data_IF_450816107727
#
_entry.id   IF_450816107727
#
_cell.length_a   1.000
_cell.length_b   1.000
_cell.length_c   1.000
_cell.angle_alpha   90.00
_cell.angle_beta   90.00
_cell.angle_gamma   90.00
#
_symmetry.space_group_name_H-M   'P 1'
#
loop_
_entity.id
_entity.type
_entity.pdbx_description
1 polymer ?
#
# COMPACT_ATOMS: atom_id res chain seq x y z
N UNK A 1 2.70 -17.14 -16.50
CA UNK A 1 2.18 -16.69 -15.41
C UNK A 1 1.63 -17.97 -14.21
N UNK A 2 3.21 -18.01 -13.67
CA UNK A 2 3.62 -19.36 -12.65
C UNK A 2 4.04 -18.47 -11.18
N UNK A 3 4.17 -17.67 -11.20
CA UNK A 3 4.66 -17.00 -9.95
C UNK A 3 3.38 -17.15 -8.41
N UNK A 4 2.74 -16.97 -8.63
CA UNK A 4 1.37 -16.58 -7.81
C UNK A 4 1.31 -17.60 -6.47
N UNK A 5 1.18 -19.17 -7.13
CA UNK A 5 1.33 -20.20 -6.59
C UNK A 5 2.31 -20.61 -5.62
N UNK A 6 3.54 -19.81 -6.20
CA UNK A 6 4.59 -20.01 -5.06
C UNK A 6 5.00 -19.16 -4.00
N UNK A 7 4.26 -17.83 -4.70
CA UNK A 7 4.47 -16.56 -3.38
C UNK A 7 3.47 -16.45 -2.25
N UNK A 8 2.63 -17.34 -2.58
CA UNK A 8 1.29 -17.69 -1.81
C UNK A 8 1.88 -18.47 -0.59
N UNK A 9 2.33 -19.97 -1.47
CA UNK A 9 3.20 -20.58 -0.61
C UNK A 9 4.17 -20.14 0.35
N UNK A 10 5.08 -19.60 -0.49
CA UNK A 10 6.42 -18.97 0.68
C UNK A 10 5.69 -18.06 1.90
N UNK A 11 4.73 -17.46 1.57
CA UNK A 11 4.32 -16.44 2.55
C UNK A 11 3.11 -16.99 3.80
N UNK A 12 2.37 -18.51 3.04
CA UNK A 12 2.10 -19.33 4.17
C UNK A 12 2.52 -19.77 5.04
N UNK A 13 3.91 -20.65 4.76
CA UNK A 13 5.33 -20.86 5.52
C UNK A 13 5.77 -19.55 6.32
N UNK A 14 5.96 -18.71 5.87
CA UNK A 14 6.64 -17.73 6.79
C UNK A 14 5.59 -17.10 7.90
N UNK A 15 4.18 -17.10 7.64
CA UNK A 15 3.22 -16.77 8.56
C UNK A 15 2.77 -18.06 9.26
N UNK A 16 3.22 -19.53 8.97
CA UNK A 16 3.17 -20.55 9.89
C UNK A 16 4.15 -20.30 10.72
N UNK A 17 5.76 -20.19 10.44
CA UNK A 17 6.72 -20.19 11.46
C UNK A 17 6.32 -18.99 12.14
N UNK A 18 5.51 -17.84 12.27
CA UNK A 18 5.54 -16.85 12.88
C UNK A 18 4.93 -17.26 13.74
N UNK A 19 3.64 -17.77 13.56
CA UNK A 19 2.33 -18.58 14.22
C UNK A 19 2.75 -19.46 15.40
N UNK A 20 4.02 -20.40 14.83
CA UNK A 20 4.62 -20.99 16.04
C UNK A 20 5.72 -20.84 16.65
N UNK A 21 6.88 -19.77 16.19
CA UNK A 21 7.81 -18.64 17.16
C UNK A 21 7.71 -17.57 17.84
N UNK A 22 6.16 -16.61 17.50
CA UNK A 22 5.95 -15.80 17.67
C UNK A 22 7.60 -14.61 17.81
N UNK A 23 8.32 -14.67 17.05
CA UNK A 23 9.51 -14.59 17.07
C UNK A 23 9.69 -13.29 16.05
N UNK A 24 10.35 -12.10 16.37
CA UNK A 24 10.38 -10.88 15.84
C UNK A 24 10.98 -11.07 14.74
N UNK A 25 12.45 -12.07 14.45
CA UNK A 25 12.59 -12.68 12.90
C UNK A 25 12.03 -13.08 11.70
N UNK A 26 10.92 -14.06 12.39
CA UNK A 26 10.14 -14.65 11.81
C UNK A 26 8.79 -13.55 11.25
N UNK A 27 8.72 -12.58 11.85
CA UNK A 27 7.93 -11.38 11.18
C UNK A 27 8.54 -10.59 10.61
N UNK A 28 9.60 -10.36 10.55
CA UNK A 28 11.18 -9.42 9.97
C UNK A 28 10.64 -10.44 8.38
N UNK A 29 10.91 -11.52 8.21
CA UNK A 29 10.78 -12.42 7.48
C UNK A 29 9.95 -12.23 6.35
N UNK A 30 8.62 -12.42 7.07
CA UNK A 30 6.72 -11.87 6.53
C UNK A 30 6.61 -10.87 6.12
N UNK A 31 7.10 -10.03 6.53
CA UNK A 31 7.06 -8.49 6.66
C UNK A 31 8.08 -8.51 5.02
N UNK A 32 9.23 -8.86 4.82
CA UNK A 32 9.89 -8.12 3.80
C UNK A 32 9.70 -9.28 2.52
N UNK A 33 9.02 -10.32 3.05
CA UNK A 33 8.40 -11.15 1.43
C UNK A 33 7.71 -10.40 0.62
N UNK A 34 6.32 -9.81 1.88
CA UNK A 34 5.21 -9.39 1.50
C UNK A 34 5.83 -8.29 1.08
N UNK A 35 6.50 -7.21 1.02
CA UNK A 35 7.01 -5.74 0.74
C UNK A 35 7.40 -6.55 -0.77
N UNK A 36 7.96 -6.98 -0.83
CA UNK A 36 8.69 -7.39 -2.23
C UNK A 36 7.62 -7.77 -3.45
N UNK A 37 6.67 -8.97 -2.34
CA UNK A 37 5.53 -9.17 -3.43
C UNK A 37 4.41 -8.34 -3.70
N UNK A 38 4.43 -6.93 -2.61
CA UNK A 38 3.67 -5.69 -2.90
C UNK A 38 3.90 -5.04 -4.16
N UNK A 39 5.52 -4.45 -3.84
CA UNK A 39 5.58 -4.07 -4.98
C UNK A 39 6.07 -4.42 -6.41
N UNK A 40 5.76 -5.59 -6.72
CA UNK A 40 5.67 -6.43 -7.68
C UNK A 40 3.85 -5.98 -8.02
N UNK A 41 3.42 -6.43 -7.03
CA UNK A 41 1.73 -6.18 -7.56
C UNK A 41 1.50 -4.55 -7.92
N UNK A 42 1.69 -3.91 -6.89
CA UNK A 42 1.08 -2.72 -7.50
C UNK A 42 2.16 -2.18 -8.59
N UNK A 43 3.12 -2.39 -8.81
CA UNK A 43 4.41 -1.60 -10.49
C UNK A 43 3.20 -2.45 -11.29
N UNK A 44 2.29 -3.42 -11.32
CA UNK A 44 1.15 -4.36 -12.47
C UNK A 44 0.39 -3.45 -11.99
N UNK A 45 -0.47 -3.31 -11.20
CA UNK A 45 -1.70 -2.43 -11.24
C UNK A 45 -1.41 -1.13 -11.82
N UNK A 46 -0.13 -0.29 -11.47
CA UNK A 46 -0.07 1.05 -12.04
C UNK A 46 0.31 1.19 -13.92
N UNK A 47 0.35 -0.13 -14.19
CA UNK A 47 0.56 -0.20 -15.92
C UNK A 47 -1.00 0.63 -16.11
N UNK A 48 -1.83 0.44 -15.61
CA UNK A 48 -3.19 0.33 -16.33
C UNK A 48 -3.50 2.04 -15.90
N UNK A 49 -2.32 2.90 -15.39
CA UNK A 49 -2.89 4.61 -14.55
C UNK A 49 -1.19 5.46 -14.74
N UNK A 50 -0.60 5.27 -16.05
CA UNK A 50 0.35 5.54 -16.57
C UNK A 50 0.74 6.70 -15.93
N UNK A 51 1.64 6.77 -15.39
CA UNK A 51 2.43 8.19 -15.06
C UNK A 51 1.99 9.27 -13.19
N UNK A 52 1.15 7.97 -13.24
CA UNK A 52 0.14 8.81 -12.27
C UNK A 52 0.56 8.87 -10.73
N UNK A 53 1.88 7.48 -10.62
CA UNK A 53 2.48 6.97 -9.02
C UNK A 53 4.12 7.25 -9.97
N UNK A 54 4.57 7.96 -8.90
CA UNK A 54 6.59 7.68 -8.77
C UNK A 54 6.71 6.09 -8.60
N UNK A 55 8.36 6.29 -8.59
CA UNK A 55 8.60 4.67 -8.02
C UNK A 55 8.61 4.85 -6.52
N UNK A 56 9.02 5.92 -6.30
CA UNK A 56 9.30 6.53 -4.80
C UNK A 56 7.63 6.06 -3.61
N UNK A 57 7.02 6.54 -4.42
CA UNK A 57 5.23 6.15 -4.37
C UNK A 57 4.55 4.90 -4.29
N UNK A 58 4.98 3.84 -5.30
CA UNK A 58 5.15 2.75 -5.24
C UNK A 58 5.71 2.01 -4.42
N UNK A 59 6.83 2.22 -4.10
CA UNK A 59 7.56 1.86 -3.23
C UNK A 59 6.86 2.04 -1.40
N UNK A 60 6.62 3.07 -1.10
CA UNK A 60 5.98 3.89 0.02
C UNK A 60 4.43 2.77 0.21
N UNK A 61 4.20 2.86 -0.87
CA UNK A 61 3.01 2.12 -0.91
C UNK A 61 2.91 0.50 -0.62
N UNK A 62 3.68 -0.03 -1.53
CA UNK A 62 3.97 -1.59 -1.04
C UNK A 62 4.36 -1.80 0.20
N UNK A 63 5.50 -0.50 1.04
CA UNK A 63 5.13 -0.52 2.64
C UNK A 63 4.84 -1.19 3.19
N UNK A 64 3.26 0.58 2.88
CA UNK A 64 2.29 0.52 3.24
C UNK A 64 1.05 -0.61 3.83
N UNK A 65 0.85 -0.93 2.65
CA UNK A 65 0.39 -2.53 2.22
C UNK A 65 0.79 -3.57 3.34
N UNK A 66 2.11 -3.97 3.43
CA UNK A 66 2.47 -4.83 4.08
C UNK A 66 2.72 -4.59 5.52
N UNK A 67 2.83 -3.81 5.75
CA UNK A 67 3.14 -2.76 7.14
C UNK A 67 1.61 -2.85 7.83
N UNK A 68 0.49 -2.57 7.12
CA UNK A 68 -0.97 -3.24 7.68
C UNK A 68 -1.25 -4.67 8.08
N UNK A 69 -0.62 -5.29 7.43
CA UNK A 69 -1.07 -6.61 7.97
C UNK A 69 0.04 -7.01 8.58
N UNK A 70 1.47 -6.83 9.10
CA UNK A 70 1.66 -6.98 10.28
C UNK A 70 1.96 -6.32 11.65
N UNK A 71 0.89 -5.15 11.53
CA UNK A 71 0.55 -4.49 12.70
C UNK A 71 -0.34 -5.74 12.98
N UNK A 72 -1.61 -6.08 12.15
CA UNK A 72 -2.76 -6.95 12.62
C UNK A 72 -1.86 -8.44 13.26
N UNK A 73 -1.40 -8.60 12.70
CA UNK A 73 -0.25 -9.77 13.78
C UNK A 73 0.27 -9.45 15.10
N UNK A 74 0.82 -8.41 15.50
CA UNK A 74 1.24 -7.71 16.58
C UNK A 74 0.04 -7.26 17.74
N UNK A 75 -0.75 -7.22 17.40
CA UNK A 75 -2.25 -6.33 17.67
C UNK A 75 -3.27 -6.95 18.00
N UNK A 76 -3.16 -8.51 17.59
CA UNK A 76 -4.67 -9.48 17.27
C UNK A 76 -3.52 -11.14 17.52
N UNK A 77 -3.41 -11.68 18.87
CA UNK A 77 -2.51 -13.03 18.82
C UNK A 77 -3.57 -14.12 18.13
N UNK A 78 -4.88 -14.19 17.91
CA UNK A 78 -5.03 -14.99 17.12
C UNK A 78 -5.37 -14.52 15.61
N UNK A 79 -5.13 -13.86 15.07
CA UNK A 79 -4.85 -12.96 13.47
C UNK A 79 -3.95 -14.24 12.98
N UNK A 80 -4.66 -14.36 11.98
CA UNK A 80 -3.87 -15.02 11.09
C UNK A 80 -5.13 -15.27 9.29
N UNK A 81 -3.78 -15.33 7.83
CA UNK A 81 -4.84 -15.46 6.86
C UNK A 81 -4.95 -17.01 6.29
N UNK A 82 -6.92 -17.58 6.00
CA UNK A 82 -6.66 -18.57 6.37
C UNK A 82 -6.62 -19.18 4.85
N UNK A 83 -6.83 -18.38 3.99
CA UNK A 83 -6.77 -18.68 2.32
C UNK A 83 -5.87 -18.44 1.59
N UNK A 84 -5.49 -17.24 1.85
CA UNK A 84 -4.34 -16.65 0.24
C UNK A 84 -4.18 -15.45 1.08
N UNK A 85 -2.77 -15.48 1.63
CA UNK A 85 -1.50 -14.08 1.70
C UNK A 85 -1.30 -13.33 0.69
N UNK A 86 -1.38 -13.74 -0.45
CA UNK A 86 -1.34 -12.91 -1.43
C UNK A 86 -2.54 -12.47 -1.99
N UNK A 87 -3.63 -12.92 -2.16
CA UNK A 87 -5.21 -12.40 -2.19
C UNK A 87 -5.31 -11.67 -1.16
N UNK A 88 -5.11 -11.34 -0.27
CA UNK A 88 -5.27 -10.60 1.07
C UNK A 88 -4.49 -9.26 0.78
N UNK A 89 -3.17 -9.32 0.72
CA UNK A 89 -2.26 -8.34 0.10
C UNK A 89 -2.61 -7.49 -0.76
N UNK A 90 -3.27 -8.36 -2.13
CA UNK A 90 -3.80 -8.20 -3.33
C UNK A 90 -4.64 -6.96 -2.83
N UNK A 91 -5.79 -7.17 -2.28
CA UNK A 91 -6.41 -6.01 -1.94
C UNK A 91 -6.39 -5.03 -0.91
N UNK A 92 -5.12 -5.40 -0.52
CA UNK A 92 -4.39 -3.86 0.33
C UNK A 92 -3.68 -2.89 -0.50
N UNK A 93 -3.25 -3.63 -1.19
CA UNK A 93 -2.10 -2.94 -2.69
C UNK A 93 -3.71 -1.65 -3.07
N UNK A 94 -4.53 -2.96 -3.35
CA UNK A 94 -5.54 -1.89 -4.56
C UNK A 94 -6.16 -0.85 -3.54
N UNK A 95 -6.46 -0.77 -2.14
CA UNK A 95 -6.74 0.25 -0.90
C UNK A 95 -5.71 1.07 -0.77
N UNK A 96 -3.89 0.64 -1.03
CA UNK A 96 -3.04 1.62 -0.63
C UNK A 96 -3.18 2.63 -2.18
N UNK A 97 -3.33 2.34 -3.80
CA UNK A 97 -3.57 2.51 -5.15
C UNK A 97 -4.38 3.50 -4.28
N UNK A 98 -6.06 2.86 -5.00
CA UNK A 98 -7.05 3.64 -5.58
C UNK A 98 -8.28 3.88 -4.32
N UNK A 99 -7.83 3.36 -3.36
CA UNK A 99 -9.30 3.79 -2.17
C UNK A 99 -8.47 5.30 -1.69
N UNK A 100 -9.56 6.41 -2.11
CA UNK A 100 -9.53 7.97 -1.94
C UNK A 100 -10.79 7.49 -0.39
N UNK A 101 -10.03 8.04 0.61
CA UNK A 101 -10.76 8.34 1.73
C UNK A 101 -11.66 9.68 1.19
N UNK A 102 -12.98 10.06 2.28
CA UNK A 102 -13.63 11.11 1.94
C UNK A 102 -12.57 12.75 2.25
N UNK A 103 -11.83 12.51 3.35
CA UNK A 103 -11.05 13.97 3.86
C UNK A 103 -10.02 14.06 2.49
N UNK A 104 -9.47 13.20 1.71
CA UNK A 104 -8.97 13.22 0.68
C UNK A 104 -9.57 14.24 -0.92
N UNK A 105 -10.65 13.55 -0.83
CA UNK A 105 -11.34 14.12 -1.72
C UNK A 105 -11.52 15.56 -0.77
N UNK A 106 -11.37 15.67 0.17
CA UNK A 106 -11.92 17.45 0.51
C UNK A 106 -10.66 18.18 0.36
N UNK A 107 -9.56 17.21 1.17
CA UNK A 107 -8.31 18.53 0.75
C UNK A 107 -7.71 18.77 -0.30
N UNK A 108 -8.18 17.88 -1.20
CA UNK A 108 -7.67 18.77 -3.06
C UNK A 108 -8.81 19.28 -3.48
N UNK A 109 -9.78 19.52 -3.28
CA UNK A 109 -10.57 20.78 -3.08
C UNK A 109 -10.42 21.94 -2.57
N UNK A 110 -9.96 21.80 -1.38
CA UNK A 110 -9.31 22.52 -1.00
C UNK A 110 -8.22 23.39 -1.20
N UNK A 111 -7.08 22.78 -1.35
CA UNK A 111 -5.87 22.84 -2.35
C UNK A 111 -6.01 23.57 -3.80
N UNK A 112 -7.00 23.16 -4.54
CA UNK A 112 -7.07 23.91 -5.84
C UNK A 112 -7.95 24.82 -5.36
N UNK A 113 -8.71 25.26 -4.48
CA UNK A 113 -9.62 26.40 -4.14
C UNK A 113 -8.52 27.93 -3.96
N UNK A 114 -7.72 27.15 -2.72
CA UNK A 114 -6.18 28.03 -2.54
C UNK A 114 -5.51 28.66 -3.93
N UNK A 115 -5.35 27.62 -4.36
CA UNK A 115 -4.45 27.89 -6.08
C UNK A 115 -5.25 28.68 -7.00
N UNK A 116 -6.46 28.80 -7.16
CA UNK A 116 -7.31 29.63 -7.76
C UNK A 116 -7.16 30.58 -7.18
N UNK A 117 -7.50 31.13 -5.90
CA UNK A 117 -7.25 32.25 -4.88
C UNK A 117 -6.09 33.44 -5.37
N UNK A 118 -4.69 32.56 -5.39
CA UNK A 118 -3.82 32.43 -5.26
C UNK A 118 -3.72 33.51 -6.84
N UNK A 119 -3.89 32.44 -7.93
CA UNK A 119 -4.31 33.47 -9.16
C UNK A 119 -4.99 34.41 -10.25
N UNK A 120 -6.06 34.33 -8.83
CA UNK A 120 -6.74 35.57 -9.32
C UNK A 120 -5.99 36.94 -8.41
N UNK A 121 -5.19 36.98 -7.27
CA UNK A 121 -4.77 37.82 -6.43
C UNK A 121 -3.60 38.47 -7.43
N UNK A 122 -2.70 37.70 -7.84
CA UNK A 122 -1.53 38.07 -8.89
C UNK A 122 -1.82 38.35 -9.97
N UNK A 123 -3.07 38.69 -10.40
CA UNK A 123 -3.64 39.11 -11.83
C UNK A 123 -4.34 40.47 -11.68
N UNK A 124 -4.51 41.14 -10.29
CA UNK A 124 -4.73 42.24 -9.55
C UNK A 124 -3.73 43.17 -9.25
N UNK A 125 -2.56 42.39 -9.32
CA UNK A 125 -1.33 43.04 -8.91
C UNK A 125 -0.79 43.12 -10.00
N UNK A 126 -0.86 42.65 -10.89
CA UNK A 126 -0.22 42.56 -12.58
C UNK A 126 -0.47 43.74 -13.08
N UNK A 127 -2.09 44.72 -12.76
CA UNK A 127 -2.95 45.11 -13.82
C UNK A 127 -2.86 46.75 -12.73
N UNK A 128 -2.17 46.82 -11.67
CA UNK A 128 -1.81 48.17 -11.46
C UNK A 128 -0.45 48.64 -11.56
#
# INVERSE_FOLDING_TARGET
MTGESSDNRKLIQLQARYLETRSESDLGALYTAMTMIALRMIKKMCEAVPGKYSDEDREEKSHNAAVYIIIQYQTRPDFYIKKSVTGYLYKRCQRELFYRRKIDALIQFSSATIEMLDNEHNKEDACR
#
